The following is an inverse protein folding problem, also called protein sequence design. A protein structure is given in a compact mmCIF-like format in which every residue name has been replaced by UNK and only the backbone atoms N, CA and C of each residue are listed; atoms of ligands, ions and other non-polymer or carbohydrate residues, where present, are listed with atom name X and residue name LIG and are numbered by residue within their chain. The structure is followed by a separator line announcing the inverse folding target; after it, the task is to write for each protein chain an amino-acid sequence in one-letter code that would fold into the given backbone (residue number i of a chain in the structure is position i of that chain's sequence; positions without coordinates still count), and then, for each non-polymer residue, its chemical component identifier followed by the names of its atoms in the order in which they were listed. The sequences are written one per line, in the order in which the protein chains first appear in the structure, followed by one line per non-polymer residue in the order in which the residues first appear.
data_IF_762302028978
#
_entry.id   IF_762302028978
#
_cell.length_a   1.000
_cell.length_b   1.000
_cell.length_c   1.000
_cell.angle_alpha   90.00
_cell.angle_beta   90.00
_cell.angle_gamma   90.00
#
_symmetry.space_group_name_H-M   'P 1'
#
loop_
_entity.id
_entity.type
_entity.pdbx_description
1 polymer ?
#
# COMPACT_ATOMS: atom_id res chain seq x y z
N UNK A 1 0.08 16.70 -12.11
CA UNK A 1 0.52 16.08 -13.09
C UNK A 1 0.30 17.18 -14.79
N UNK A 2 0.04 18.47 -14.62
CA UNK A 2 -0.23 19.12 -15.63
C UNK A 2 0.91 19.78 -16.37
N UNK A 3 1.97 19.41 -15.81
CA UNK A 3 3.33 19.90 -16.80
C UNK A 3 4.25 19.13 -17.35
N UNK A 4 4.20 18.15 -17.48
CA UNK A 4 4.83 17.07 -17.72
C UNK A 4 4.39 16.73 -19.27
N UNK A 5 3.58 17.60 -20.04
CA UNK A 5 3.02 16.80 -21.23
C UNK A 5 2.78 18.65 -22.14
N UNK A 6 4.13 18.61 -23.10
CA UNK A 6 3.66 19.76 -24.13
C UNK A 6 1.94 19.80 -23.81
N UNK A 7 1.57 21.11 -24.82
CA UNK A 7 0.38 22.02 -24.65
C UNK A 7 -0.32 20.99 -25.96
N UNK A 8 0.73 21.30 -26.99
CA UNK A 8 0.31 20.95 -28.48
C UNK A 8 0.17 19.62 -28.59
N UNK A 9 0.48 18.61 -28.20
CA UNK A 9 0.04 17.18 -27.74
C UNK A 9 -0.87 17.04 -26.94
N UNK A 10 -1.42 17.73 -25.80
CA UNK A 10 -2.50 17.42 -25.44
C UNK A 10 -4.09 18.02 -25.60
N UNK A 11 -3.89 19.52 -26.69
CA UNK A 11 -4.66 19.32 -27.35
C UNK A 11 -5.08 18.76 -28.82
N UNK A 12 -3.94 18.01 -29.30
CA UNK A 12 -4.27 17.50 -30.61
C UNK A 12 -4.98 16.41 -29.96
N UNK A 13 -4.86 15.18 -28.80
CA UNK A 13 -4.75 14.10 -28.63
C UNK A 13 -6.77 14.38 -28.04
N UNK A 14 -6.78 15.52 -27.36
CA UNK A 14 -8.09 16.11 -27.11
C UNK A 14 -9.42 16.17 -28.43
N UNK A 15 -8.49 16.62 -29.37
CA UNK A 15 -8.80 17.61 -31.02
C UNK A 15 -9.85 15.50 -31.78
N UNK A 16 -8.48 14.25 -31.66
CA UNK A 16 -8.36 13.53 -32.23
C UNK A 16 -9.84 12.84 -31.03
N UNK A 17 -9.63 12.47 -29.83
CA UNK A 17 -10.49 12.24 -28.91
C UNK A 17 -12.08 12.48 -29.07
N UNK A 18 -12.03 13.75 -29.24
CA UNK A 18 -13.85 14.18 -29.57
C UNK A 18 -14.12 13.89 -31.03
N UNK A 19 -13.37 14.16 -31.63
CA UNK A 19 -14.20 13.66 -33.66
C UNK A 19 -14.08 11.94 -33.49
N UNK A 20 -12.88 11.40 -32.96
CA UNK A 20 -13.33 10.00 -33.15
C UNK A 20 -14.10 9.41 -32.57
N UNK A 21 -14.83 9.51 -31.28
CA UNK A 21 -15.96 9.69 -30.39
C UNK A 21 -17.32 9.98 -31.33
N UNK A 22 -17.27 11.04 -31.79
CA UNK A 22 -18.36 11.73 -32.52
C UNK A 22 -18.43 10.88 -33.90
N UNK A 23 -17.77 10.46 -34.73
CA UNK A 23 -17.37 9.75 -35.87
C UNK A 23 -18.01 8.60 -35.64
N UNK A 24 -17.18 7.50 -34.53
CA UNK A 24 -17.69 6.21 -34.50
C UNK A 24 -18.95 5.86 -33.43
N UNK A 25 -19.31 6.99 -33.24
CA UNK A 25 -21.53 7.06 -32.50
C UNK A 25 -21.95 5.69 -33.51
N UNK A 26 -22.80 5.06 -33.12
CA UNK A 26 -23.75 4.16 -33.87
C UNK A 26 -22.50 2.77 -34.76
N UNK A 27 -21.56 3.03 -34.56
CA UNK A 27 -20.48 2.00 -35.17
C UNK A 27 -20.27 2.87 -36.18
N UNK A 28 -20.00 3.80 -36.76
CA UNK A 28 -19.64 4.67 -37.83
C UNK A 28 -20.37 4.44 -38.80
N UNK A 29 -21.21 4.74 -38.59
CA UNK A 29 -22.73 4.49 -39.77
C UNK A 29 -23.19 5.95 -40.20
N UNK A 30 -23.21 6.72 -38.97
CA UNK A 30 -23.82 8.46 -38.88
C UNK A 30 -23.25 8.61 -40.14
N UNK A 31 -24.42 9.43 -40.91
CA UNK A 31 -23.80 10.75 -42.06
C UNK A 31 -23.14 11.82 -41.43
N UNK A 32 -22.38 12.15 -42.73
CA UNK A 32 -20.96 13.12 -42.59
C UNK A 32 -21.41 14.53 -41.53
N UNK A 33 -22.40 14.89 -42.02
CA UNK A 33 -22.92 16.17 -40.93
C UNK A 33 -22.98 15.60 -39.82
N UNK A 34 -23.31 14.71 -38.99
CA UNK A 34 -23.46 13.96 -37.88
C UNK A 34 -22.27 14.69 -36.98
N UNK A 35 -21.06 14.18 -37.46
CA UNK A 35 -19.76 13.90 -36.99
C UNK A 35 -18.86 15.78 -37.26
N UNK A 36 -19.46 16.34 -38.52
CA UNK A 36 -18.56 17.56 -38.88
C UNK A 36 -18.70 18.55 -37.89
N UNK A 37 -18.11 19.42 -37.61
CA UNK A 37 -17.88 20.44 -36.38
C UNK A 37 -17.25 21.74 -36.82
N UNK A 38 -17.56 23.15 -36.65
CA UNK A 38 -16.68 23.72 -36.80
C UNK A 38 -15.80 23.68 -35.34
N UNK A 39 -14.43 24.40 -36.03
CA UNK A 39 -13.13 24.91 -35.04
C UNK A 39 -13.47 25.87 -33.91
N UNK A 40 -14.48 26.53 -33.78
CA UNK A 40 -15.39 26.77 -32.66
C UNK A 40 -16.52 25.91 -31.86
N UNK A 41 -17.13 25.51 -32.21
CA UNK A 41 -17.95 23.92 -31.71
C UNK A 41 -16.55 23.37 -31.13
N UNK A 42 -15.94 22.59 -31.87
CA UNK A 42 -14.35 21.99 -30.73
C UNK A 42 -13.78 22.33 -29.76
N UNK A 43 -13.21 23.49 -29.88
CA UNK A 43 -12.53 24.38 -29.02
C UNK A 43 -13.73 24.39 -27.82
N UNK A 44 -14.97 24.83 -27.79
CA UNK A 44 -15.88 24.77 -26.93
C UNK A 44 -16.11 23.40 -26.04
N UNK A 45 -16.43 22.57 -27.07
CA UNK A 45 -16.51 21.03 -26.56
C UNK A 45 -15.31 20.28 -25.69
N UNK A 46 -14.12 20.76 -26.16
CA UNK A 46 -12.61 20.25 -25.63
C UNK A 46 -12.24 21.21 -24.64
N UNK A 47 -12.63 22.40 -24.54
CA UNK A 47 -12.82 23.50 -23.45
C UNK A 47 -11.02 23.95 -23.84
N UNK A 48 -10.79 24.30 -24.81
CA UNK A 48 -9.34 24.85 -24.98
C UNK A 48 -9.50 25.89 -25.84
N UNK A 49 -8.68 26.86 -25.92
CA UNK A 49 -8.66 27.76 -27.02
C UNK A 49 -8.30 27.97 -28.21
N UNK A 50 -9.17 28.84 -29.22
CA UNK A 50 -9.89 28.31 -30.55
C UNK A 50 -8.38 28.61 -31.14
N UNK A 51 -7.41 29.67 -31.11
CA UNK A 51 -5.95 29.64 -31.31
C UNK A 51 -5.55 28.07 -31.42
N UNK A 52 -5.61 27.69 -29.93
CA UNK A 52 -4.68 26.47 -29.81
C UNK A 52 -5.10 25.17 -30.84
N UNK A 53 -6.61 25.15 -30.84
CA UNK A 53 -7.15 24.17 -31.65
C UNK A 53 -7.10 24.52 -33.22
N UNK A 54 -7.25 26.09 -33.62
CA UNK A 54 -6.76 25.86 -35.20
C UNK A 54 -5.37 25.51 -35.70
N UNK A 55 -4.72 26.14 -34.88
CA UNK A 55 -3.05 25.75 -35.23
C UNK A 55 -2.79 24.28 -35.49
N UNK A 56 -3.29 23.38 -34.16
CA UNK A 56 -3.21 21.89 -34.27
C UNK A 56 -4.10 21.53 -35.42
N UNK A 57 -5.20 21.92 -35.44
CA UNK A 57 -5.86 21.11 -36.69
C UNK A 57 -5.59 21.51 -38.00
N UNK A 58 -4.84 22.65 -38.11
CA UNK A 58 -3.95 22.39 -39.74
C UNK A 58 -2.66 22.02 -39.69
N UNK A 59 -2.33 21.39 -38.62
CA UNK A 59 -1.01 20.54 -38.69
C UNK A 59 -2.04 19.00 -38.68
N UNK A 60 -3.06 18.85 -37.84
CA UNK A 60 -3.78 17.81 -38.50
C UNK A 60 -4.37 17.30 -39.68
N UNK A 61 -4.28 18.29 -40.57
CA UNK A 61 -4.93 18.12 -41.69
C UNK A 61 -4.03 18.06 -42.72
N UNK A 62 -2.74 18.52 -43.01
CA UNK A 62 -1.36 18.44 -43.26
C UNK A 62 -1.22 17.00 -42.94
N UNK A 63 -1.30 16.53 -41.90
CA UNK A 63 -1.35 14.77 -41.74
C UNK A 63 -2.19 14.06 -42.23
N UNK A 64 -2.92 14.41 -43.12
CA UNK A 64 -3.98 13.86 -43.66
C UNK A 64 -4.90 12.90 -42.31
N UNK A 65 -4.97 13.62 -41.14
CA UNK A 65 -5.87 12.77 -39.89
C UNK A 65 -7.43 13.93 -40.17
N UNK A 66 -7.63 14.80 -40.57
CA UNK A 66 -8.98 15.79 -40.48
C UNK A 66 -8.99 16.06 -41.98
N UNK A 67 -10.08 16.11 -42.33
CA UNK A 67 -10.97 16.56 -43.25
C UNK A 67 -11.78 17.99 -43.04
N UNK A 68 -11.07 19.20 -43.75
CA UNK A 68 -11.75 20.55 -44.00
C UNK A 68 -12.42 20.48 -45.33
N UNK A 69 -14.24 21.04 -44.45
CA UNK A 69 -15.39 21.86 -45.28
C UNK A 69 -15.01 23.25 -45.26
N UNK A 70 -15.28 24.48 -45.99
CA UNK A 70 -15.15 25.62 -46.22
C UNK A 70 -16.62 26.23 -45.43
N UNK A 71 -16.26 27.61 -44.55
CA UNK A 71 -17.42 27.36 -43.79
C UNK A 71 -17.81 29.01 -44.63
N UNK A 72 -18.66 29.08 -45.22
CA UNK A 72 -19.16 30.46 -46.35
C UNK A 72 -19.33 31.71 -45.10
N UNK A 73 -19.87 31.31 -44.16
CA UNK A 73 -20.22 32.96 -42.93
C UNK A 73 -18.88 32.96 -42.43
N UNK A 74 -17.89 32.20 -41.87
CA UNK A 74 -16.82 32.72 -41.57
C UNK A 74 -15.85 31.96 -41.89
N UNK A 75 -14.75 32.11 -42.71
CA UNK A 75 -13.28 31.59 -43.62
C UNK A 75 -12.65 31.37 -42.68
N UNK A 76 -12.30 32.01 -41.14
CA UNK A 76 -11.23 31.48 -40.24
C UNK A 76 -12.01 29.78 -39.37
N UNK A 77 -13.31 29.87 -39.51
CA UNK A 77 -14.17 28.81 -38.61
C UNK A 77 -14.60 27.52 -39.31
N UNK A 78 -13.66 27.05 -39.98
CA UNK A 78 -13.75 25.47 -41.15
C UNK A 78 -14.83 24.78 -40.46
N UNK A 79 -15.64 23.98 -41.34
CA UNK A 79 -15.97 22.64 -40.43
C UNK A 79 -15.24 21.83 -40.42
N UNK A 80 -14.74 20.48 -39.73
CA UNK A 80 -13.85 19.78 -39.69
C UNK A 80 -14.48 18.17 -39.28
N UNK A 81 -13.94 17.06 -40.12
CA UNK A 81 -14.07 15.97 -39.53
C UNK A 81 -13.12 15.32 -39.66
N UNK A 82 -13.21 13.83 -38.66
CA UNK A 82 -11.82 13.01 -38.72
C UNK A 82 -11.98 11.94 -39.99
N UNK A 83 -11.14 11.58 -40.90
CA UNK A 83 -10.38 10.77 -41.51
C UNK A 83 -10.15 9.08 -41.21
N UNK A 84 -10.10 8.44 -41.62
CA UNK A 84 -10.49 6.82 -41.03
C UNK A 84 -8.55 7.28 -40.31
N UNK A 85 -7.24 7.13 -40.80
CA UNK A 85 -6.35 7.34 -40.60
C UNK A 85 -6.09 7.96 -39.01
N UNK A 86 -7.03 9.23 -38.78
CA UNK A 86 -6.98 9.88 -37.82
C UNK A 86 -8.00 8.87 -36.47
N UNK A 87 -8.75 8.27 -36.81
CA UNK A 87 -9.59 7.35 -35.50
C UNK A 87 -8.60 6.06 -35.43
N UNK A 88 -7.62 5.64 -36.20
CA UNK A 88 -6.80 4.65 -35.92
C UNK A 88 -5.55 5.14 -35.09
N UNK A 89 -5.00 6.17 -35.63
CA UNK A 89 -3.89 6.69 -34.42
C UNK A 89 -4.79 6.89 -33.28
N UNK A 90 -5.56 7.34 -32.82
CA UNK A 90 -6.54 7.80 -31.51
C UNK A 90 -7.01 6.53 -31.27
N UNK A 91 -7.23 5.20 -31.84
CA UNK A 91 -7.62 3.90 -31.42
C UNK A 91 -6.19 3.36 -30.79
N UNK A 92 -5.19 3.08 -31.67
CA UNK A 92 -3.68 2.55 -31.28
C UNK A 92 -2.94 3.19 -29.75
N UNK A 93 -3.59 4.76 -29.63
CA UNK A 93 -3.60 5.91 -28.49
C UNK A 93 -3.77 5.03 -27.65
N UNK A 94 -5.02 4.95 -27.37
CA UNK A 94 -6.03 4.42 -26.68
C UNK A 94 -5.99 3.03 -25.88
N UNK A 95 -5.96 2.19 -26.98
CA UNK A 95 -5.43 0.13 -26.76
C UNK A 95 -3.88 0.82 -25.77
N UNK A 96 -2.72 1.08 -26.46
CA UNK A 96 -1.62 1.41 -25.88
C UNK A 96 -1.69 1.79 -24.26
N UNK A 97 -2.61 2.73 -24.01
CA UNK A 97 -3.20 3.16 -22.54
C UNK A 97 -3.27 2.88 -22.16
N UNK A 98 -4.72 2.01 -22.14
CA UNK A 98 -5.30 0.83 -21.49
C UNK A 98 -4.63 -0.51 -21.12
N UNK A 99 -3.55 -1.18 -22.35
CA UNK A 99 -2.76 -1.62 -21.84
C UNK A 99 -1.90 -1.40 -20.77
N UNK A 100 -1.32 -0.09 -20.78
CA UNK A 100 -0.32 0.53 -19.19
C UNK A 100 -1.44 0.34 -17.91
N UNK A 101 -2.45 0.76 -18.29
CA UNK A 101 -3.50 0.97 -17.81
C UNK A 101 -3.01 -0.43 -16.64
N UNK A 102 -3.68 -1.35 -17.59
CA UNK A 102 -4.52 -2.96 -16.97
C UNK A 102 -2.84 -3.55 -16.62
N UNK A 103 -1.69 -3.34 -17.23
CA UNK A 103 -0.79 -3.56 -16.70
C UNK A 103 -0.12 -3.24 -15.09
N UNK A 104 -0.10 -1.84 -15.24
CA UNK A 104 0.02 -1.42 -13.45
C UNK A 104 -0.71 -1.91 -12.69
N UNK A 105 -2.15 -1.60 -12.73
CA UNK A 105 -3.66 -2.38 -11.96
C UNK A 105 -2.80 -4.09 -11.81
N UNK A 106 -2.76 -4.74 -12.62
CA UNK A 106 -2.04 -6.24 -12.08
C UNK A 106 -0.68 -6.57 -11.54
N UNK A 107 0.30 -5.53 -11.87
CA UNK A 107 1.49 -5.28 -10.83
C UNK A 107 1.11 -4.93 -9.53
N UNK A 108 0.18 -3.89 -9.49
CA UNK A 108 -0.04 -3.46 -8.04
C UNK A 108 -0.65 -4.02 -7.53
N UNK A 109 -1.89 -5.31 -7.73
CA UNK A 109 -2.46 -5.98 -7.27
C UNK A 109 -1.68 -7.80 -7.23
N UNK A 110 -0.89 -7.80 -7.58
CA UNK A 110 0.07 -9.30 -7.85
C UNK A 110 1.06 -8.87 -6.11
N UNK A 111 1.74 -7.64 -6.21
CA UNK A 111 2.68 -6.84 -5.60
C UNK A 111 2.13 -6.99 -4.52
N UNK A 112 0.74 -6.38 -4.25
CA UNK A 112 0.35 -6.27 -2.50
C UNK A 112 -0.22 -7.78 -2.25
N UNK A 113 -0.63 -8.98 -2.95
CA UNK A 113 -1.12 -10.27 -2.92
C UNK A 113 0.15 -10.83 -2.04
N UNK A 114 1.49 -10.73 -3.14
CA UNK A 114 2.50 -11.32 -2.46
C UNK A 114 2.89 -10.72 -1.18
N UNK A 115 3.06 -9.28 -0.83
CA UNK A 115 3.43 -8.67 -0.02
C UNK A 115 2.76 -8.98 1.39
N UNK A 116 1.45 -9.27 1.32
CA UNK A 116 0.69 -9.69 2.14
C UNK A 116 0.77 -10.83 2.84
N UNK A 117 1.31 -12.04 1.75
CA UNK A 117 1.22 -13.30 1.95
C UNK A 117 2.69 -13.31 2.88
N UNK A 118 3.67 -12.81 2.51
CA UNK A 118 4.70 -12.73 3.11
C UNK A 118 4.67 -11.75 4.50
N UNK A 119 3.99 -10.96 5.04
CA UNK A 119 3.99 -10.47 6.00
C UNK A 119 3.03 -11.29 7.11
N UNK A 120 1.70 -12.23 6.64
CA UNK A 120 1.32 -13.06 7.12
C UNK A 120 1.94 -14.17 7.69
N UNK A 121 3.15 -14.08 6.89
CA UNK A 121 3.96 -15.57 7.19
C UNK A 121 4.41 -15.27 8.41
N UNK A 122 5.38 -14.05 8.32
CA UNK A 122 6.85 -13.62 9.27
C UNK A 122 5.73 -13.17 10.62
N UNK A 123 4.10 -12.99 10.76
CA UNK A 123 3.31 -12.83 11.54
C UNK A 123 3.36 -13.89 12.42
N UNK A 124 2.94 -15.16 11.59
CA UNK A 124 2.37 -16.47 12.32
C UNK A 124 3.44 -17.25 12.70
N UNK A 125 5.06 -16.75 12.10
CA UNK A 125 6.21 -17.64 12.67
C UNK A 125 6.94 -16.75 13.83
N UNK A 126 6.33 -15.41 13.99
CA UNK A 126 6.58 -14.44 14.81
C UNK A 126 5.55 -15.00 16.63
N UNK A 127 4.53 -15.04 16.46
CA UNK A 127 3.20 -15.78 17.30
C UNK A 127 3.93 -16.98 17.80
N UNK A 128 4.32 -18.16 16.53
CA UNK A 128 4.46 -19.32 17.28
C UNK A 128 5.82 -19.02 17.57
N UNK A 129 7.14 -18.71 17.91
CA UNK A 129 8.04 -18.40 18.48
C UNK A 129 7.73 -17.85 19.83
N UNK A 130 7.18 -16.52 19.67
CA UNK A 130 6.59 -16.08 21.02
C UNK A 130 5.98 -16.79 22.03
N UNK A 131 4.95 -17.43 21.45
CA UNK A 131 4.33 -18.59 22.25
C UNK A 131 5.55 -19.83 23.11
N UNK A 132 6.19 -20.65 22.27
CA UNK A 132 7.43 -21.64 22.65
C UNK A 132 8.05 -20.55 23.63
N UNK A 133 8.84 -19.61 23.56
CA UNK A 133 9.42 -18.73 24.32
C UNK A 133 8.76 -18.80 25.92
N UNK A 134 7.64 -18.17 25.50
CA UNK A 134 6.68 -18.09 26.76
C UNK A 134 6.36 -19.10 27.65
N UNK A 135 6.36 -20.39 27.08
CA UNK A 135 6.60 -22.12 27.68
C UNK A 135 7.27 -22.03 28.64
N UNK A 136 8.50 -21.63 27.86
CA UNK A 136 9.77 -22.02 27.99
C UNK A 136 10.18 -20.85 29.59
N UNK A 137 9.53 -19.82 29.18
CA UNK A 137 9.95 -19.09 30.48
C UNK A 137 9.27 -19.37 31.48
N UNK A 138 7.87 -19.85 31.58
CA UNK A 138 7.03 -20.24 32.63
C UNK A 138 7.63 -21.68 33.24
N UNK A 139 8.19 -22.13 32.47
CA UNK A 139 8.52 -23.51 33.06
C UNK A 139 9.49 -23.14 34.32
N UNK A 140 10.68 -22.54 33.08
CA UNK A 140 11.96 -21.65 33.91
C UNK A 140 11.78 -21.68 35.50
N UNK A 141 10.75 -20.01 35.11
CA UNK A 141 10.32 -19.77 36.65
C UNK A 141 9.77 -20.54 37.45
N UNK A 142 8.68 -21.63 37.14
CA UNK A 142 8.31 -22.74 37.96
C UNK A 142 9.43 -23.87 38.38
N UNK A 143 10.41 -23.70 37.93
CA UNK A 143 11.60 -24.95 38.60
C UNK A 143 11.88 -23.84 39.58
N UNK A 144 12.85 -22.61 39.20
CA UNK A 144 13.28 -21.82 40.24
C UNK A 144 12.55 -21.68 41.30
N UNK A 145 11.06 -21.00 41.56
CA UNK A 145 10.61 -20.91 42.33
C UNK A 145 10.36 -22.45 43.41
N UNK A 146 10.29 -23.40 42.94
CA UNK A 146 10.35 -24.82 43.75
C UNK A 146 11.85 -25.08 44.49
N UNK A 147 12.87 -24.61 43.60
CA UNK A 147 14.36 -24.73 44.06
C UNK A 147 14.54 -23.90 45.54
N UNK A 148 14.03 -22.51 45.20
CA UNK A 148 13.56 -22.16 46.52
C UNK A 148 12.58 -22.01 47.59
N UNK A 149 12.30 -22.77 47.10
CA UNK A 149 11.17 -23.22 48.63
C UNK A 149 11.94 -24.59 48.72
N UNK A 150 12.59 -25.21 48.33
CA UNK A 150 13.68 -26.78 48.73
C UNK A 150 14.42 -25.81 49.81
N UNK A 151 15.43 -24.51 49.42
CA UNK A 151 15.99 -24.01 50.02
C UNK A 151 15.77 -23.25 51.22
N UNK A 152 14.40 -22.55 50.89
CA UNK A 152 14.15 -22.45 52.63
C UNK A 152 13.70 -23.38 53.43
N UNK A 153 13.04 -24.13 53.29
CA UNK A 153 12.77 -25.98 53.90
C UNK A 153 14.09 -26.10 54.58
N UNK A 154 15.47 -26.06 53.72
CA UNK A 154 16.29 -26.64 54.28
C UNK A 154 16.88 -25.69 55.09
N UNK A 155 17.02 -23.99 55.05
CA UNK A 155 17.68 -23.22 56.12
C UNK A 155 16.81 -23.71 57.20
N UNK A 156 15.58 -23.38 57.30
CA UNK A 156 14.64 -23.42 57.99
C UNK A 156 14.83 -24.31 59.15
N UNK A 157 15.19 -26.31 58.36
CA UNK A 157 15.37 -26.94 59.41
C UNK A 157 16.64 -26.97 60.00
N UNK A 158 17.64 -26.53 59.41
CA UNK A 158 19.00 -26.22 59.51
C UNK A 158 18.88 -25.04 60.79
N UNK A 159 18.18 -24.02 60.70
CA UNK A 159 18.31 -23.19 62.11
C UNK A 159 17.65 -23.46 62.77
N UNK A 160 16.39 -24.64 62.88
CA UNK A 160 16.23 -25.38 63.92
C UNK A 160 16.68 -26.08 64.66
N UNK A 161 17.80 -27.06 63.81
CA UNK A 161 18.77 -27.55 64.23
C UNK A 161 19.74 -26.97 64.81
N UNK A 162 19.98 -26.00 64.79
CA UNK A 162 21.49 -25.29 65.53
C UNK A 162 20.24 -24.30 67.04
N UNK A 163 19.60 -24.00 66.66
CA UNK A 163 18.21 -23.72 67.82
C UNK A 163 18.35 -24.50 68.80
N UNK A 164 18.18 -25.60 68.68
CA UNK A 164 17.95 -26.96 69.34
C UNK A 164 19.70 -27.36 70.17
N UNK A 165 20.30 -27.74 69.83
CA UNK A 165 21.74 -27.30 69.77
C UNK A 165 22.53 -26.61 71.10
N UNK A 166 22.12 -25.11 70.32
CA UNK A 166 22.59 -23.93 71.59
C UNK A 166 21.45 -24.34 72.75
N UNK A 167 20.57 -24.68 72.86
CA UNK A 167 19.07 -24.91 74.17
C UNK A 167 19.91 -25.83 74.63
N UNK A 168 20.79 -27.09 74.11
CA UNK A 168 20.61 -28.24 74.55
C UNK A 168 22.50 -27.77 75.69
N UNK A 169 23.00 -26.61 74.42
CA UNK A 169 24.30 -26.36 75.35
C UNK A 169 24.21 -25.43 76.12
N UNK A 170 22.77 -24.82 76.29
CA UNK A 170 22.88 -24.09 77.69
C UNK A 170 22.32 -24.32 78.67
N UNK A 171 21.58 -25.39 78.34
CA UNK A 171 20.85 -26.73 79.34
C UNK A 171 22.73 -27.30 80.21
N UNK A 172 22.82 -27.36 79.70
CA UNK A 172 24.35 -27.84 80.38
C UNK A 172 25.25 -27.32 80.83
N UNK A 173 25.47 -26.19 80.52
CA UNK A 173 26.22 -25.04 81.47
C UNK A 173 25.05 -24.82 82.18
N UNK A 174 23.85 -24.53 82.60
CA UNK A 174 22.93 -24.31 83.64
C UNK A 174 23.06 -25.75 84.58
N UNK A 175 23.41 -27.08 84.03
CA UNK A 175 23.27 -27.77 85.13
C UNK A 175 24.77 -27.81 85.99
N UNK A 176 25.68 -27.41 84.70
CA UNK A 176 27.14 -27.25 85.72
C UNK A 176 27.23 -26.68 86.22
N UNK A 177 26.30 -25.29 85.82
CA UNK A 177 26.48 -23.89 87.08
C UNK A 177 26.17 -24.03 88.39
N UNK A 178 24.62 -24.85 88.50
CA UNK A 178 24.05 -25.22 89.29
C UNK A 178 24.24 -26.53 90.43
N UNK A 179 25.53 -27.44 89.77
CA UNK A 179 26.30 -28.48 90.38
C UNK A 179 27.62 -27.70 91.41
N UNK A 180 28.33 -26.79 90.59
CA UNK A 180 29.11 -26.10 91.23
C UNK A 180 28.10 -25.21 92.69
N UNK A 181 27.25 -24.92 92.45
CA UNK A 181 26.67 -23.74 93.95
C UNK A 181 26.01 -24.73 94.95
N UNK A 182 25.94 -26.10 94.64
CA UNK A 182 25.59 -26.66 95.34
C UNK A 182 26.25 -27.68 96.26
N UNK A 183 27.74 -27.63 96.20
CA UNK A 183 28.89 -27.98 96.97
C UNK A 183 29.03 -26.79 97.59
N UNK A 184 28.48 -25.63 97.96
CA UNK A 184 29.32 -24.58 98.80
C UNK A 184 28.00 -24.30 100.06
N UNK A 185 27.42 -25.48 100.09
CA UNK A 185 26.29 -25.07 101.73
C UNK A 185 26.54 -26.80 102.31
#
# INVERSE_FOLDING_TARGET
MKYLIPKSYRVKHKILKFLSKERMKNGGKNPVEQYTFSLKEISSKINEKYEDVYEISDYLFYKNLLHFKKNETELMNPYCCILDDGIELYSSFELINEGKTLNTNLYSNITSIIFTIILGSITMFTVFTSENKSKEFESRLNELKNQNILIEKELLEKSKKILNLENSFQQMEYYQTNIQKNDNN
#
